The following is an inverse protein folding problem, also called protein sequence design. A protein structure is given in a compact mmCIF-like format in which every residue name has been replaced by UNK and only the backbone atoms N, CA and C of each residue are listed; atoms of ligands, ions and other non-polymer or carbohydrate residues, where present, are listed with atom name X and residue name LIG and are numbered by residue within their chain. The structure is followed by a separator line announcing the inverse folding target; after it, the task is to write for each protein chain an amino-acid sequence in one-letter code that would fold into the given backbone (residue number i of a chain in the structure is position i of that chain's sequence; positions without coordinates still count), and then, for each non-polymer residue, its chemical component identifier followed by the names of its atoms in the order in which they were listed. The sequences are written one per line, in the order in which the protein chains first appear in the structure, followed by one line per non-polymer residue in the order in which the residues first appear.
data_IF_694488992352
#
_entry.id   IF_694488992352
#
_cell.length_a   1.000
_cell.length_b   1.000
_cell.length_c   1.000
_cell.angle_alpha   90.00
_cell.angle_beta   90.00
_cell.angle_gamma   90.00
#
_symmetry.space_group_name_H-M   'P 1'
#
loop_
_entity.id
_entity.type
_entity.pdbx_description
1 polymer ?
#
# COMPACT_ATOMS: atom_id res chain seq x y z
N UNK A 1 38.49 -17.43 -3.73
CA UNK A 1 37.97 -16.64 -2.78
C UNK A 1 37.25 -15.72 -3.74
N UNK A 2 35.31 -15.66 -4.11
CA UNK A 2 34.97 -14.56 -4.48
C UNK A 2 34.54 -13.41 -3.98
N UNK A 3 34.73 -12.18 -4.19
CA UNK A 3 34.15 -10.85 -3.23
C UNK A 3 33.12 -11.59 -2.94
N UNK A 4 32.11 -10.61 -2.13
CA UNK A 4 30.51 -10.46 -1.95
C UNK A 4 30.06 -9.40 -3.23
N UNK A 5 28.90 -9.61 -3.63
CA UNK A 5 28.48 -9.18 -4.41
C UNK A 5 28.03 -7.48 -3.52
N UNK A 6 27.81 -6.77 -4.03
CA UNK A 6 27.90 -5.45 -3.65
C UNK A 6 26.11 -5.54 -4.19
N UNK A 7 24.91 -5.13 -3.63
CA UNK A 7 23.82 -5.24 -3.58
C UNK A 7 23.41 -3.45 -3.71
N UNK A 8 23.07 -3.61 -5.49
CA UNK A 8 22.23 -1.50 -5.13
C UNK A 8 21.66 -1.47 -4.15
N UNK A 9 22.14 -0.52 -3.52
CA UNK A 9 21.08 0.39 -2.59
C UNK A 9 20.24 1.22 -3.00
N UNK A 10 19.08 0.45 -3.18
CA UNK A 10 17.76 1.22 -3.69
C UNK A 10 16.99 2.40 -2.87
N UNK A 11 18.09 3.44 -3.19
CA UNK A 11 17.34 4.34 -2.53
C UNK A 11 16.15 4.80 -2.75
N UNK A 12 15.38 4.51 -2.10
CA UNK A 12 13.34 4.21 -2.01
C UNK A 12 13.24 5.66 -1.76
N UNK A 13 13.08 6.36 -3.45
CA UNK A 13 12.55 7.57 -2.65
C UNK A 13 11.51 8.08 -2.13
N UNK A 14 11.31 8.39 -0.71
CA UNK A 14 10.53 8.67 -0.24
C UNK A 14 10.10 10.36 -0.18
N UNK A 15 8.86 9.61 -1.24
CA UNK A 15 7.91 10.62 -1.44
C UNK A 15 7.26 10.38 0.29
N UNK A 16 6.71 11.43 0.98
CA UNK A 16 5.90 11.35 2.03
C UNK A 16 4.69 11.38 1.28
N UNK A 17 4.22 9.99 1.25
CA UNK A 17 2.55 9.92 1.21
C UNK A 17 2.12 10.38 2.74
N UNK A 18 1.73 11.23 2.61
CA UNK A 18 1.12 11.47 3.92
C UNK A 18 -0.57 10.88 4.17
N UNK A 19 -0.07 10.03 5.32
CA UNK A 19 -0.48 8.25 5.80
C UNK A 19 -2.15 8.78 6.02
N UNK A 20 -2.17 10.09 6.37
CA UNK A 20 -3.86 10.54 6.73
C UNK A 20 -4.75 10.97 5.20
N UNK A 21 -4.25 10.81 4.14
CA UNK A 21 -5.09 10.94 2.82
C UNK A 21 -5.61 9.06 2.67
N UNK A 22 -4.80 8.44 3.03
CA UNK A 22 -5.35 7.02 3.30
C UNK A 22 -6.42 7.00 4.28
N UNK A 23 -5.89 7.46 5.58
CA UNK A 23 -6.93 6.55 6.58
C UNK A 23 -8.12 8.13 6.66
N UNK A 24 -8.43 9.14 5.87
CA UNK A 24 -9.39 9.57 5.83
C UNK A 24 -11.09 8.96 5.54
N UNK A 25 -10.63 8.22 4.94
CA UNK A 25 -11.81 7.66 4.29
C UNK A 25 -12.72 5.98 5.21
N UNK A 26 -11.87 6.20 6.22
CA UNK A 26 -12.31 4.75 7.31
C UNK A 26 -12.89 5.24 8.72
N UNK A 27 -13.95 4.28 8.90
CA UNK A 27 -14.58 4.62 10.47
C UNK A 27 -12.93 5.32 10.93
N UNK A 28 -13.38 5.80 12.18
CA UNK A 28 -12.08 6.64 13.03
C UNK A 28 -11.37 5.21 13.63
N UNK A 29 -12.38 4.29 14.36
CA UNK A 29 -12.35 2.65 15.09
C UNK A 29 -11.36 2.08 14.23
N UNK A 30 -11.72 2.11 12.65
CA UNK A 30 -10.78 1.25 12.08
C UNK A 30 -9.42 1.89 11.40
N UNK A 31 -9.33 3.37 10.92
CA UNK A 31 -8.06 3.73 10.96
C UNK A 31 -7.25 3.75 12.44
N UNK A 32 -7.54 4.09 13.83
CA UNK A 32 -7.02 4.22 14.67
C UNK A 32 -6.11 2.37 14.67
N UNK A 33 -6.73 1.30 14.26
CA UNK A 33 -6.39 -0.14 14.39
C UNK A 33 -5.13 -0.34 13.56
N UNK A 34 -5.28 0.38 11.92
CA UNK A 34 -4.80 0.01 10.72
C UNK A 34 -3.71 1.31 10.93
N UNK A 35 -3.54 2.11 11.47
CA UNK A 35 -2.81 3.42 11.69
C UNK A 35 -1.89 2.99 12.67
N UNK A 36 -1.87 2.58 13.73
CA UNK A 36 -0.84 1.96 14.58
C UNK A 36 -0.39 0.63 14.00
N UNK A 37 -1.23 -0.27 13.29
CA UNK A 37 -0.47 -1.52 13.28
C UNK A 37 0.31 -1.56 11.75
N UNK A 38 0.30 -0.60 10.96
CA UNK A 38 1.14 -0.15 9.78
C UNK A 38 1.91 0.94 10.13
N UNK A 39 2.17 1.74 11.10
CA UNK A 39 3.00 2.89 11.11
C UNK A 39 2.57 3.91 10.70
N UNK A 40 1.59 3.88 10.00
CA UNK A 40 0.58 5.64 9.64
C UNK A 40 0.40 6.63 10.63
N UNK A 41 0.51 6.16 11.66
CA UNK A 41 -0.13 7.17 12.87
C UNK A 41 1.07 7.24 14.19
N UNK A 42 2.20 6.57 13.80
CA UNK A 42 3.72 6.27 14.72
C UNK A 42 4.24 7.43 14.47
N UNK A 43 4.84 8.20 15.18
CA UNK A 43 5.89 9.41 14.86
C UNK A 43 7.38 8.43 14.33
N UNK A 44 7.67 7.68 14.80
CA UNK A 44 8.38 6.76 13.70
C UNK A 44 8.34 6.10 12.73
N UNK A 45 7.20 5.67 12.26
CA UNK A 45 6.64 5.42 11.03
C UNK A 45 6.58 3.33 11.19
N UNK A 46 7.20 2.97 12.59
CA UNK A 46 6.56 1.55 13.00
C UNK A 46 5.05 1.17 13.54
N UNK A 47 5.25 -0.07 12.83
CA UNK A 47 3.63 -0.02 12.89
C UNK A 47 4.14 -1.47 14.39
N UNK A 48 3.07 -0.96 15.33
CA UNK A 48 2.61 -2.15 16.14
C UNK A 48 2.42 -3.16 16.42
N UNK A 49 2.44 -4.39 17.51
CA UNK A 49 2.16 -5.39 16.74
C UNK A 49 0.34 -5.42 17.40
N UNK A 50 -0.37 -6.60 17.20
CA UNK A 50 -2.11 -6.91 17.29
C UNK A 50 -1.63 -6.40 18.89
N UNK A 51 -0.45 -7.34 19.61
CA UNK A 51 -1.00 -7.30 21.33
C UNK A 51 -0.99 -6.04 22.16
N UNK A 52 -0.11 -5.21 21.68
CA UNK A 52 0.17 -3.93 21.71
C UNK A 52 -0.61 -2.92 21.47
N UNK A 53 -1.78 -2.99 20.26
CA UNK A 53 -2.31 -1.78 19.49
C UNK A 53 -3.80 -2.42 20.68
N UNK A 54 -3.83 -3.81 21.39
CA UNK A 54 -4.98 -4.03 22.15
C UNK A 54 -4.90 -3.74 23.10
N UNK A 55 -4.30 -3.30 23.83
CA UNK A 55 -3.52 -2.66 25.27
C UNK A 55 -3.41 -1.08 24.75
N UNK A 56 -2.88 -0.73 23.90
CA UNK A 56 -3.14 0.47 23.76
C UNK A 56 -4.99 1.53 23.45
N UNK A 57 -5.40 0.56 23.03
CA UNK A 57 -7.02 0.95 22.46
C UNK A 57 -7.99 0.32 23.35
N UNK A 58 -7.89 -0.46 24.49
CA UNK A 58 -8.06 -0.86 25.61
C UNK A 58 -9.23 -1.92 24.98
N UNK A 59 -8.61 -2.67 23.74
CA UNK A 59 -9.61 -4.36 22.98
C UNK A 59 -9.02 -5.36 23.11
N UNK A 60 -9.29 -6.06 23.04
CA UNK A 60 -8.93 -7.88 22.92
C UNK A 60 -8.32 -7.97 21.25
N UNK A 61 -7.83 -9.07 21.67
CA UNK A 61 -6.88 -9.39 20.15
C UNK A 61 -7.43 -9.77 19.06
N UNK A 62 -8.84 -10.43 19.13
CA UNK A 62 -9.67 -10.53 18.32
C UNK A 62 -10.40 -9.65 17.84
N UNK A 63 -10.46 -8.63 18.53
CA UNK A 63 -11.66 -7.14 18.29
C UNK A 63 -10.48 -6.59 17.58
N UNK A 64 -9.04 -6.35 17.69
CA UNK A 64 -8.10 -5.66 16.66
C UNK A 64 -7.86 -6.65 15.52
N UNK A 65 -7.84 -7.56 15.49
CA UNK A 65 -7.87 -8.59 14.04
C UNK A 65 -9.42 -8.73 12.46
N UNK A 66 -10.29 -8.27 13.67
CA UNK A 66 -11.69 -8.22 13.31
C UNK A 66 -11.84 -6.45 12.26
N UNK A 67 -11.06 -5.79 13.48
CA UNK A 67 -11.25 -4.24 12.85
C UNK A 67 -10.11 -3.86 11.85
N UNK A 68 -8.85 -4.79 11.87
CA UNK A 68 -8.13 -4.51 10.85
C UNK A 68 -8.88 -5.22 9.65
N UNK A 69 -9.32 -6.38 9.50
CA UNK A 69 -9.87 -7.14 8.25
C UNK A 69 -11.03 -6.72 7.63
N UNK A 70 -11.51 -5.68 8.64
CA UNK A 70 -12.39 -4.85 7.75
C UNK A 70 -12.19 -3.43 7.36
N UNK A 71 -11.17 -2.94 7.77
CA UNK A 71 -10.55 -1.94 7.28
C UNK A 71 -9.59 -2.36 5.84
N UNK A 72 -8.99 -2.91 6.16
CA UNK A 72 -8.53 -3.61 4.60
C UNK A 72 -9.65 -4.16 3.76
N UNK A 73 -10.47 -4.36 3.93
CA UNK A 73 -11.76 -5.00 3.01
C UNK A 73 -12.28 -3.45 2.20
N UNK A 74 -12.45 -2.48 3.38
CA UNK A 74 -12.80 -1.23 2.86
C UNK A 74 -11.40 -0.41 1.76
N UNK A 75 -10.25 -0.52 2.13
CA UNK A 75 -9.27 0.10 1.89
C UNK A 75 -9.08 -0.82 0.27
N UNK A 76 -9.16 -1.49 0.45
CA UNK A 76 -9.16 -2.99 -1.25
C UNK A 76 -10.54 -2.36 -2.14
N UNK A 77 -11.83 -1.76 -1.67
CA UNK A 77 -12.72 -2.09 -2.11
C UNK A 77 -12.75 -0.21 -2.94
N UNK A 78 -12.18 0.30 -2.02
CA UNK A 78 -11.14 2.22 -2.67
C UNK A 78 -10.48 1.86 -3.35
N UNK A 79 -9.42 0.91 -3.80
CA UNK A 79 -8.53 1.08 -4.66
C UNK A 79 -8.98 0.38 -5.77
N UNK A 80 -9.86 -0.47 -5.66
CA UNK A 80 -10.92 -1.00 -6.99
C UNK A 80 -11.42 -0.06 -7.67
N UNK A 81 -11.87 1.00 -7.25
CA UNK A 81 -13.41 1.92 -8.01
C UNK A 81 -11.77 2.85 -8.41
N UNK A 82 -10.24 3.18 -8.13
CA UNK A 82 -9.45 3.87 -8.52
C UNK A 82 -8.76 3.45 -9.44
N UNK A 83 -8.45 1.95 -9.85
CA UNK A 83 -8.30 1.16 -10.71
C UNK A 83 -8.71 1.06 -11.94
N UNK A 84 -9.78 1.68 -12.51
CA UNK A 84 -10.28 1.92 -13.80
C UNK A 84 -10.01 3.22 -14.71
N UNK A 85 -8.72 3.97 -13.59
CA UNK A 85 -8.30 5.06 -14.00
C UNK A 85 -7.10 4.95 -15.68
N UNK A 86 -6.54 3.84 -15.57
CA UNK A 86 -5.47 3.76 -16.99
C UNK A 86 -6.65 4.06 -17.92
N UNK A 87 -5.78 4.93 -18.77
CA UNK A 87 -6.57 4.77 -20.35
C UNK A 87 -6.46 3.51 -20.60
N UNK A 88 -7.47 2.37 -21.46
CA UNK A 88 -6.81 1.07 -22.35
C UNK A 88 -6.35 2.57 -23.39
N UNK A 89 -4.89 2.22 -23.24
CA UNK A 89 -3.78 2.33 -24.54
C UNK A 89 -4.63 1.99 -25.51
N UNK A 90 -4.77 2.61 -26.63
CA UNK A 90 -5.47 1.82 -27.90
C UNK A 90 -4.24 1.00 -27.65
N UNK A 91 -4.59 -0.51 -28.48
CA UNK A 91 -3.70 -1.84 -28.77
C UNK A 91 -2.02 -1.05 -29.60
N UNK A 92 -1.02 -1.20 -28.79
CA UNK A 92 -0.10 -0.51 -29.89
C UNK A 92 -0.33 -1.79 -31.48
N UNK A 93 -0.89 -1.05 -32.01
CA UNK A 93 -1.47 -1.86 -33.51
C UNK A 93 0.03 -2.70 -34.17
N UNK A 94 -0.15 -3.93 -33.78
CA UNK A 94 0.66 -5.01 -34.74
C UNK A 94 1.01 -4.87 -36.16
N UNK A 95 0.90 -3.65 -36.14
CA UNK A 95 1.44 -3.53 -38.18
C UNK A 95 1.78 -2.19 -38.29
N UNK A 96 3.63 -2.46 -38.76
CA UNK A 96 3.95 -1.07 -39.21
C UNK A 96 5.24 -1.78 -39.86
N UNK A 97 5.91 -1.94 -38.70
CA UNK A 97 7.63 -2.96 -39.08
C UNK A 97 7.86 -3.79 -40.34
N UNK A 98 6.65 -4.26 -41.03
CA UNK A 98 6.89 -4.98 -41.87
C UNK A 98 7.23 -4.13 -43.65
N UNK A 99 7.38 -2.83 -43.72
CA UNK A 99 6.96 -2.38 -45.24
C UNK A 99 8.45 -1.80 -45.32
N UNK A 100 8.91 -1.39 -44.46
CA UNK A 100 10.63 -0.42 -44.40
C UNK A 100 11.53 -0.89 -45.42
N UNK A 101 11.28 -2.14 -46.01
CA UNK A 101 12.32 -2.94 -46.42
C UNK A 101 12.62 -3.50 -48.00
N UNK A 102 11.35 -3.30 -48.39
CA UNK A 102 11.18 -3.68 -49.85
C UNK A 102 11.38 -2.83 -50.52
N UNK A 103 12.40 -2.38 -51.09
CA UNK A 103 13.43 -0.91 -51.76
C UNK A 103 14.41 -1.75 -52.67
#
# INVERSE_FOLDING_TARGET
MAPPREAPVVELAETPVSGDDLLVGLPEHLAAVVGLRYGLLCEDGVGLTIDEVAEHLGLTRWQVRDREGRALSHLRSRLARVGRRAPLEEPIPRSSIGRAFDC
#
